data_IF_877346072243
#
_entry.id   IF_877346072243
#
_cell.length_a   1.000
_cell.length_b   1.000
_cell.length_c   1.000
_cell.angle_alpha   90.00
_cell.angle_beta   90.00
_cell.angle_gamma   90.00
#
_symmetry.space_group_name_H-M   'P 1'
#
loop_
_entity.id
_entity.type
_entity.pdbx_description
1 polymer ?
#
# COMPACT_ATOMS: atom_id res chain seq x y z
N UNK A 1 -6.17 -10.47 2.99
CA UNK A 1 -5.84 -11.53 2.51
C UNK A 1 -5.82 -12.56 3.80
N UNK A 2 -6.37 -13.89 3.15
CA UNK A 2 -6.52 -15.17 3.57
C UNK A 2 -8.01 -14.83 4.63
N UNK A 3 -8.62 -14.16 4.86
CA UNK A 3 -10.25 -14.29 4.86
C UNK A 3 -11.12 -15.47 4.57
N UNK A 4 -10.42 -15.95 3.70
CA UNK A 4 -11.25 -17.41 3.04
C UNK A 4 -10.04 -18.81 3.19
N UNK A 5 -9.04 -18.55 3.94
CA UNK A 5 -8.31 -19.41 4.38
C UNK A 5 -8.93 -20.61 5.27
N UNK A 6 -8.69 -22.13 5.38
CA UNK A 6 -9.17 -22.68 6.09
C UNK A 6 -8.02 -23.19 6.54
N UNK A 7 -8.21 -22.56 7.82
CA UNK A 7 -6.78 -23.05 8.77
C UNK A 7 -7.05 -24.73 9.59
N UNK A 8 -5.37 -25.08 10.17
CA UNK A 8 -5.23 -26.47 10.25
C UNK A 8 -6.31 -26.60 11.76
N UNK A 9 -7.09 -27.50 12.14
CA UNK A 9 -7.85 -28.29 13.20
C UNK A 9 -7.31 -27.66 14.40
N UNK A 10 -6.12 -27.79 14.71
CA UNK A 10 -5.75 -27.17 15.65
C UNK A 10 -5.60 -24.96 16.10
N UNK A 11 -5.93 -24.72 15.34
CA UNK A 11 -6.23 -23.87 15.29
C UNK A 11 -7.23 -23.03 16.00
N UNK A 12 -7.28 -21.78 16.95
CA UNK A 12 -8.60 -21.65 17.39
C UNK A 12 -9.22 -21.09 16.10
N UNK A 13 -11.05 -21.42 16.47
CA UNK A 13 -11.92 -20.35 16.12
C UNK A 13 -11.89 -19.58 15.98
N UNK A 14 -11.36 -18.74 16.78
CA UNK A 14 -11.45 -17.17 16.51
C UNK A 14 -10.20 -16.48 15.76
N UNK A 15 -9.32 -17.41 15.71
CA UNK A 15 -8.00 -16.87 14.82
C UNK A 15 -7.97 -15.69 13.63
N UNK A 16 -8.76 -17.03 12.17
CA UNK A 16 -9.50 -15.90 11.15
C UNK A 16 -10.40 -14.51 11.77
N UNK A 17 -11.43 -14.71 12.12
CA UNK A 17 -12.50 -13.98 12.64
C UNK A 17 -11.61 -12.86 12.98
N UNK A 18 -10.56 -12.66 14.37
CA UNK A 18 -9.74 -11.63 14.69
C UNK A 18 -8.88 -10.95 13.77
N UNK A 19 -8.37 -11.76 12.82
CA UNK A 19 -7.56 -11.30 11.89
C UNK A 19 -8.50 -10.67 10.59
N UNK A 20 -9.17 -10.68 10.47
CA UNK A 20 -10.31 -9.73 9.83
C UNK A 20 -10.52 -9.07 10.38
N UNK A 21 -10.83 -8.77 11.31
CA UNK A 21 -11.30 -7.77 12.55
C UNK A 21 -10.05 -6.49 12.34
N UNK A 22 -8.96 -7.09 12.85
CA UNK A 22 -7.82 -6.03 12.83
C UNK A 22 -7.82 -5.71 11.20
N UNK A 23 -7.47 -6.35 10.82
CA UNK A 23 -7.79 -6.30 9.01
C UNK A 23 -8.67 -4.40 8.72
N UNK A 24 -10.03 -4.77 8.82
CA UNK A 24 -11.21 -4.05 9.00
C UNK A 24 -10.91 -2.73 9.55
N UNK A 25 -10.32 -2.77 10.95
CA UNK A 25 -10.15 -1.68 11.64
C UNK A 25 -8.71 -0.64 10.93
N UNK A 26 -7.71 -1.58 10.62
CA UNK A 26 -6.72 -1.31 10.11
C UNK A 26 -6.93 -0.43 8.33
N UNK A 27 -7.75 -0.70 8.11
CA UNK A 27 -8.43 -0.26 6.21
C UNK A 27 -9.02 0.97 6.83
N UNK A 28 -9.90 0.95 7.82
CA UNK A 28 -10.65 2.55 8.33
C UNK A 28 -9.60 3.35 9.18
N UNK A 29 -8.68 3.52 9.79
CA UNK A 29 -7.70 4.18 10.46
C UNK A 29 -6.83 4.64 9.08
N UNK A 30 -6.28 3.80 8.40
CA UNK A 30 -5.45 4.23 7.04
C UNK A 30 -6.45 4.88 5.97
N UNK A 31 -7.71 5.06 6.14
CA UNK A 31 -8.93 5.39 4.74
C UNK A 31 -8.85 7.28 5.87
N UNK A 32 -8.79 6.64 6.99
CA UNK A 32 -8.67 8.42 8.08
C UNK A 32 -7.50 9.40 7.40
N UNK A 33 -6.72 8.35 7.63
CA UNK A 33 -4.96 9.07 7.45
C UNK A 33 -5.21 9.85 6.06
N UNK A 34 -5.23 9.31 4.95
CA UNK A 34 -5.39 9.67 3.60
C UNK A 34 -6.05 11.50 3.52
N UNK A 35 -7.54 11.36 4.64
CA UNK A 35 -8.35 12.05 4.29
C UNK A 35 -7.48 13.75 5.41
N UNK A 36 -6.76 12.84 6.01
CA UNK A 36 -6.30 14.00 6.73
C UNK A 36 -5.08 14.25 6.45
N UNK A 37 -4.41 13.43 5.55
CA UNK A 37 -2.86 13.90 5.17
C UNK A 37 -3.14 14.48 3.96
N UNK A 38 -4.61 14.39 3.08
CA UNK A 38 -4.69 15.24 1.88
C UNK A 38 -4.99 16.62 2.81
N UNK A 39 -5.86 16.99 3.32
CA UNK A 39 -6.57 18.29 3.95
C UNK A 39 -5.29 18.69 4.83
N UNK A 40 -4.02 18.27 5.62
CA UNK A 40 -2.99 18.74 5.82
C UNK A 40 -2.26 19.30 4.93
N UNK A 41 -1.97 18.62 3.68
CA UNK A 41 -1.07 19.06 2.55
C UNK A 41 -1.39 20.57 2.31
N UNK A 42 -2.93 20.28 1.84
CA UNK A 42 -3.56 21.41 0.80
C UNK A 42 -3.46 22.91 2.43
N UNK A 43 -3.49 22.64 3.03
CA UNK A 43 -3.34 23.20 4.88
C UNK A 43 -1.91 23.89 4.50
N UNK A 44 -0.70 22.57 4.52
CA UNK A 44 0.34 23.17 4.35
C UNK A 44 1.45 23.79 3.66
N UNK A 45 0.99 23.07 2.31
CA UNK A 45 1.54 23.57 1.01
C UNK A 45 2.52 23.07 1.11
N UNK A 46 2.53 21.65 1.30
CA UNK A 46 3.67 20.51 1.35
C UNK A 46 3.31 18.76 1.01
N UNK A 47 4.14 18.35 0.82
CA UNK A 47 3.58 16.77 0.10
C UNK A 47 3.72 16.27 1.14
N UNK A 48 1.54 15.56 1.56
CA UNK A 48 1.77 13.99 2.06
C UNK A 48 2.32 13.54 1.96
N UNK A 49 2.91 12.88 1.10
CA UNK A 49 3.45 11.50 1.23
C UNK A 49 5.02 11.43 0.42
N UNK A 50 6.22 10.75 0.20
CA UNK A 50 7.37 11.22 -0.74
C UNK A 50 6.78 10.36 -2.05
N UNK A 51 7.33 11.10 -2.96
CA UNK A 51 7.07 10.22 -4.51
C UNK A 51 7.14 8.94 -4.58
N UNK A 52 8.42 8.03 -3.85
CA UNK A 52 8.87 6.74 -4.26
C UNK A 52 7.32 5.91 -3.51
N UNK A 53 7.68 6.10 -2.80
CA UNK A 53 6.29 5.89 -1.64
C UNK A 53 4.56 5.71 -2.04
N UNK A 54 4.51 6.90 -2.48
CA UNK A 54 3.63 7.43 -3.31
C UNK A 54 3.12 5.83 -4.37
N UNK A 55 3.92 6.39 -5.60
CA UNK A 55 3.99 5.65 -6.50
C UNK A 55 3.93 4.01 -6.65
N UNK A 56 4.87 3.61 -5.82
CA UNK A 56 4.67 2.07 -4.90
C UNK A 56 3.69 1.53 -4.57
N UNK A 57 2.60 2.54 -3.83
CA UNK A 57 1.78 2.31 -2.96
C UNK A 57 0.32 2.29 -4.00
N UNK A 58 0.54 3.48 -4.71
CA UNK A 58 -0.84 3.43 -5.55
C UNK A 58 -0.86 2.30 -6.60
N UNK A 59 0.51 1.67 -7.32
CA UNK A 59 1.09 0.08 -7.67
C UNK A 59 0.11 -1.26 -7.00
N UNK A 60 0.44 -1.12 -5.92
CA UNK A 60 0.46 -2.27 -4.97
C UNK A 60 -0.88 -2.08 -4.55
N UNK A 61 -2.04 -1.55 -4.63
CA UNK A 61 -3.63 -0.87 -4.30
C UNK A 61 -3.79 -1.48 -5.85
N UNK A 62 -3.18 -1.27 -6.82
CA UNK A 62 -3.94 -1.90 -8.36
C UNK A 62 -3.45 -3.37 -8.26
N UNK A 63 -2.00 -3.64 -8.13
CA UNK A 63 -2.19 -5.27 -8.02
C UNK A 63 -2.71 -5.98 -7.17
N UNK A 64 -3.37 -5.66 -5.95
CA UNK A 64 -3.92 -6.21 -5.28
C UNK A 64 -5.33 -6.50 -5.59
N UNK A 65 -6.03 -5.11 -5.88
CA UNK A 65 -7.40 -5.03 -5.70
C UNK A 65 -8.01 -5.85 -7.07
N UNK A 66 -7.11 -5.76 -7.89
CA UNK A 66 -7.58 -6.42 -9.42
C UNK A 66 -6.81 -8.00 -9.90
N UNK A 67 -5.80 -8.35 -8.93
CA UNK A 67 -4.80 -9.92 -9.34
C UNK A 67 -5.13 -10.27 -7.99
N UNK A 68 -4.87 -10.00 -7.09
CA UNK A 68 -4.60 -10.80 -5.72
C UNK A 68 -5.84 -11.26 -4.70
N UNK A 69 -6.85 -10.07 -4.86
CA UNK A 69 -8.17 -10.06 -3.61
C UNK A 69 -9.13 -10.86 -4.01
N UNK A 70 -9.91 -12.34 -3.14
CA UNK A 70 -10.70 -12.99 -3.22
C UNK A 70 -11.81 -12.65 -2.45
N UNK A 71 -11.82 -12.34 -1.70
CA UNK A 71 -12.77 -11.94 -0.87
C UNK A 71 -13.64 -10.73 -0.83
N UNK A 72 -14.86 -10.65 -1.45
CA UNK A 72 -15.23 -9.26 -1.50
C UNK A 72 -15.06 -7.90 -0.55
N UNK A 73 -14.89 -8.13 0.98
CA UNK A 73 -14.28 -7.58 1.71
C UNK A 73 -13.10 -7.14 1.79
N UNK A 74 -12.10 -8.19 1.24
CA UNK A 74 -11.16 -7.11 0.65
C UNK A 74 -10.54 -6.69 -0.27
N UNK A 75 -11.65 -6.99 -1.63
CA UNK A 75 -11.42 -6.22 -2.93
C UNK A 75 -12.16 -4.98 -2.35
N UNK A 76 -13.05 -4.68 -1.63
CA UNK A 76 -13.89 -3.60 -1.65
C UNK A 76 -12.63 -2.83 -0.62
N UNK A 77 -12.11 -3.20 0.66
CA UNK A 77 -11.28 -2.44 1.74
C UNK A 77 -9.85 -1.75 0.36
N UNK A 78 -8.96 -2.30 -0.67
CA UNK A 78 -8.30 -2.45 -1.98
C UNK A 78 -9.04 -1.41 -2.37
N UNK A 79 -9.77 -1.27 -2.96
CA UNK A 79 -10.92 -0.35 -3.77
C UNK A 79 -11.24 1.02 -3.38
N UNK A 80 -11.46 0.59 -1.52
CA UNK A 80 -11.31 2.42 -1.27
C UNK A 80 -10.11 2.87 -0.92
N UNK A 81 -9.02 2.21 -1.04
CA UNK A 81 -7.67 2.71 -0.68
C UNK A 81 -7.33 3.16 -1.80
N UNK A 82 -7.37 2.46 -3.10
CA UNK A 82 -7.32 3.15 -4.73
C UNK A 82 -7.86 4.38 -4.59
N UNK A 83 -9.45 4.84 -4.06
CA UNK A 83 -10.28 5.98 -4.37
C UNK A 83 -9.33 7.09 -4.15
N UNK A 84 -9.18 6.31 -2.18
CA UNK A 84 -8.65 7.70 -1.57
C UNK A 84 -7.13 8.19 -2.33
N UNK A 85 -6.62 7.07 -3.10
CA UNK A 85 -4.96 7.87 -3.51
C UNK A 85 -5.34 8.67 -4.23
N UNK A 86 -6.35 8.65 -5.00
CA UNK A 86 -6.96 9.72 -6.03
C UNK A 86 -6.55 11.59 -5.17
N UNK A 87 -7.06 11.82 -4.35
CA UNK A 87 -6.89 12.91 -3.59
C UNK A 87 -5.39 13.08 -2.99
N UNK A 88 -4.84 11.99 -2.99
CA UNK A 88 -3.55 11.89 -2.20
C UNK A 88 -2.65 12.51 -3.38
N UNK A 89 -2.58 12.00 -4.57
CA UNK A 89 -1.99 12.04 -5.09
C UNK A 89 -2.65 13.77 -6.18
N UNK A 90 -3.62 14.19 -6.45
CA UNK A 90 -4.09 15.24 -6.67
C UNK A 90 -3.23 16.52 -5.42
N UNK A 91 -3.32 16.28 -4.12
CA UNK A 91 -2.60 17.03 -3.35
C UNK A 91 -1.26 16.96 -3.28
N UNK A 92 -0.18 16.04 -3.51
CA UNK A 92 1.10 15.81 -3.85
C UNK A 92 1.47 16.79 -5.11
N UNK A 93 0.66 16.42 -6.13
CA UNK A 93 0.92 17.32 -7.21
C UNK A 93 0.90 18.51 -7.15
N UNK A 94 -0.09 18.77 -6.53
CA UNK A 94 -0.69 20.38 -6.33
C UNK A 94 0.66 21.30 -5.30
N UNK A 95 0.62 20.11 -4.49
CA UNK A 95 1.98 21.06 -3.63
C UNK A 95 3.45 20.61 -4.05
N UNK A 96 3.77 19.67 -4.42
CA UNK A 96 4.94 19.34 -4.99
C UNK A 96 5.63 20.26 -5.40
N UNK A 97 5.53 21.64 -6.51
CA UNK A 97 6.22 22.59 -6.58
C UNK A 97 7.06 23.01 -5.66
N UNK A 98 6.31 23.33 -4.72
CA UNK A 98 6.73 24.61 -3.42
C UNK A 98 7.65 23.29 -2.34
N UNK A 99 7.53 21.85 -2.15
CA UNK A 99 7.83 20.88 -1.39
C UNK A 99 9.44 20.73 -1.78
N UNK A 100 9.83 20.91 -2.95
CA UNK A 100 10.59 20.42 -3.92
C UNK A 100 11.42 21.80 -4.58
N UNK A 101 11.40 22.87 -3.89
CA UNK A 101 11.54 24.54 -4.05
C UNK A 101 13.26 24.02 -4.18
N UNK A 102 13.77 23.66 -3.37
CA UNK A 102 15.36 23.71 -3.33
C UNK A 102 15.98 22.75 -4.84
N UNK A 103 15.45 22.21 -5.00
CA UNK A 103 15.07 20.78 -6.33
C UNK A 103 14.68 21.03 -7.31
N UNK A 104 14.85 21.91 -8.14
CA UNK A 104 13.75 22.99 -9.33
C UNK A 104 13.41 21.58 -10.17
N UNK A 105 14.80 21.06 -10.57
CA UNK A 105 14.85 19.45 -11.68
C UNK A 105 13.43 18.72 -11.30
N UNK A 106 13.54 18.10 -9.81
CA UNK A 106 13.04 17.51 -9.34
C UNK A 106 11.08 18.29 -9.54
N UNK A 107 11.06 19.86 -9.46
CA UNK A 107 9.42 20.46 -8.96
C UNK A 107 8.85 20.27 -10.16
N UNK A 108 9.98 20.66 -11.06
CA UNK A 108 9.19 20.60 -12.50
C UNK A 108 8.56 19.26 -13.43
N UNK A 109 9.44 18.25 -12.94
CA UNK A 109 9.18 16.66 -13.36
C UNK A 109 8.23 15.94 -12.32
N UNK A 110 7.87 16.23 -11.30
CA UNK A 110 7.34 15.45 -10.29
C UNK A 110 5.85 14.50 -10.65
N UNK A 111 4.98 15.10 -11.89
CA UNK A 111 4.25 14.06 -12.31
C UNK A 111 5.04 12.81 -13.23
N UNK A 112 5.96 13.26 -14.33
CA UNK A 112 6.86 12.38 -15.12
C UNK A 112 7.57 11.04 -13.77
N UNK A 113 8.27 12.10 -12.96
CA UNK A 113 8.71 11.09 -11.81
C UNK A 113 7.52 9.91 -11.10
N UNK A 114 6.48 10.37 -10.84
CA UNK A 114 5.58 9.63 -10.16
C UNK A 114 5.11 8.72 -11.29
N UNK A 115 4.83 8.99 -12.49
CA UNK A 115 4.43 7.99 -13.38
C UNK A 115 5.69 7.09 -13.15
N UNK A 116 6.66 7.27 -13.75
CA UNK A 116 7.62 6.35 -13.50
C UNK A 116 8.04 5.63 -12.84
N UNK A 117 8.04 5.72 -11.44
CA UNK A 117 7.98 4.98 -10.17
C UNK A 117 6.43 3.83 -10.28
N UNK A 118 5.71 4.75 -10.68
CA UNK A 118 4.26 3.73 -10.75
C UNK A 118 4.38 2.72 -11.67
N UNK A 119 4.71 3.00 -12.51
CA UNK A 119 5.02 2.32 -13.61
C UNK A 119 6.01 0.87 -13.19
N UNK A 120 7.01 1.37 -12.78
CA UNK A 120 8.44 0.45 -12.29
C UNK A 120 7.37 -0.30 -11.35
N UNK A 121 6.65 0.01 -10.43
CA UNK A 121 6.44 -0.60 -9.20
C UNK A 121 5.45 -1.56 -9.73
N UNK A 122 4.30 -1.16 -10.40
CA UNK A 122 3.35 -1.90 -10.93
C UNK A 122 3.83 -3.06 -11.91
N UNK A 123 4.77 -3.10 -12.41
CA UNK A 123 5.53 -4.08 -13.64
C UNK A 123 6.07 -4.94 -12.39
N UNK A 124 6.71 -4.32 -11.26
CA UNK A 124 7.85 -4.99 -10.04
C UNK A 124 6.66 -5.75 -9.38
N UNK A 125 5.69 -5.27 -8.77
CA UNK A 125 4.66 -6.03 -7.25
C UNK A 125 3.75 -7.04 -8.95
N UNK A 126 3.57 -6.63 -10.08
CA UNK A 126 2.99 -7.45 -10.64
C UNK A 126 3.86 -8.69 -11.05
N UNK A 127 4.88 -8.74 -11.44
CA UNK A 127 5.85 -10.10 -11.77
C UNK A 127 6.24 -10.73 -10.25
N UNK A 128 5.98 -9.90 -9.51
CA UNK A 128 6.44 -10.72 -7.83
C UNK A 128 5.30 -11.31 -7.39
N UNK A 129 3.61 -10.89 -7.56
CA UNK A 129 2.81 -11.76 -7.08
C UNK A 129 2.78 -12.55 -8.47
N UNK A 130 2.47 -12.45 -9.78
CA UNK A 130 2.83 -13.72 -11.26
C UNK A 130 3.50 -14.91 -10.18
N UNK A 131 5.01 -13.96 -10.12
CA UNK A 131 5.95 -15.23 -10.31
C UNK A 131 5.40 -16.17 -8.41
N UNK A 132 5.10 -15.42 -7.28
CA UNK A 132 4.51 -15.86 -6.45
C UNK A 132 3.02 -17.03 -6.69
N UNK A 133 2.21 -16.53 -7.41
CA UNK A 133 1.00 -17.61 -7.37
C UNK A 133 1.19 -18.42 -8.66
N UNK A 134 2.00 -18.39 -9.43
CA UNK A 134 2.46 -19.77 -10.66
C UNK A 134 2.65 -20.89 -10.20
N UNK A 135 3.01 -21.07 -9.41
CA UNK A 135 3.55 -22.41 -8.51
C UNK A 135 2.68 -22.84 -7.28
N UNK A 136 2.32 -24.03 -6.63
CA UNK A 136 1.55 -24.35 -5.26
C UNK A 136 2.84 -23.96 -4.33
N UNK A 137 2.79 -24.28 -3.35
CA UNK A 137 3.76 -24.49 -2.11
C UNK A 137 4.70 -23.64 -1.53
N UNK A 138 4.76 -22.18 -2.43
CA UNK A 138 5.74 -21.45 -2.43
C UNK A 138 5.35 -20.65 -0.99
N UNK A 139 6.76 -20.05 -0.45
CA UNK A 139 6.58 -19.42 0.62
C UNK A 139 6.91 -20.34 1.74
N UNK A 140 6.51 -20.01 3.15
CA UNK A 140 7.34 -21.19 4.07
C UNK A 140 5.80 -21.56 4.81
N UNK A 141 5.97 -22.55 5.22
CA UNK A 141 4.96 -23.35 5.83
C UNK A 141 4.31 -24.57 5.34
N UNK A 142 3.09 -25.10 6.25
CA UNK A 142 2.11 -25.68 5.40
C UNK A 142 0.85 -24.59 4.62
N UNK A 143 0.72 -25.20 3.57
CA UNK A 143 -0.18 -24.33 2.09
C UNK A 143 -1.38 -25.30 2.25
N UNK A 144 -1.82 -26.12 3.20
CA UNK A 144 -3.53 -26.73 3.32
C UNK A 144 -4.06 -25.63 3.93
N UNK A 145 -5.10 -25.89 3.03
CA UNK A 145 -6.09 -25.19 3.44
C UNK A 145 -5.75 -23.53 2.81
N UNK A 146 -4.74 -23.20 2.17
CA UNK A 146 -4.80 -22.14 0.72
C UNK A 146 -4.96 -21.89 -0.30
N UNK A 147 -5.57 -20.69 -0.93
CA UNK A 147 -6.52 -21.50 -2.07
C UNK A 147 -6.47 -19.92 -2.75
N UNK A 148 -6.56 -19.63 -4.21
CA UNK A 148 -6.69 -18.36 -4.53
C UNK A 148 -6.84 -18.51 -6.18
N UNK A 149 -8.14 -18.52 -6.45
CA UNK A 149 -8.76 -18.20 -7.73
C UNK A 149 -9.43 -19.64 -8.24
N UNK A 150 -9.61 -20.83 -7.30
CA UNK A 150 -9.91 -22.06 -7.15
C UNK A 150 -8.21 -23.15 -7.22
N UNK A 151 -7.38 -22.69 -7.20
CA UNK A 151 -5.88 -22.95 -6.89
C UNK A 151 -5.53 -23.44 -5.57
N UNK A 152 -5.33 -24.54 -5.22
CA UNK A 152 -4.77 -25.14 -3.80
C UNK A 152 -3.64 -24.71 -3.31
N UNK A 153 -2.88 -24.34 -2.19
CA UNK A 153 -1.75 -24.26 -1.55
C UNK A 153 -0.87 -23.04 -2.71
N UNK A 154 -1.98 -21.96 -2.69
CA UNK A 154 -1.26 -20.72 -3.09
C UNK A 154 -1.66 -19.23 -1.26
N UNK A 155 -0.49 -19.37 -1.53
CA UNK A 155 -0.39 -18.40 0.20
C UNK A 155 -0.82 -16.94 0.04
N UNK A 156 -1.72 -16.57 -0.47
CA UNK A 156 -1.79 -15.00 -0.79
C UNK A 156 -1.48 -13.84 0.50
N UNK A 157 -1.67 -14.48 1.78
CA UNK A 157 -1.67 -13.86 2.86
C UNK A 157 -0.21 -13.87 3.11
N UNK A 158 0.81 -14.79 3.28
CA UNK A 158 1.71 -14.86 3.19
C UNK A 158 2.90 -13.69 2.00
N UNK A 159 2.28 -13.79 0.95
CA UNK A 159 2.80 -12.79 -0.21
C UNK A 159 2.23 -11.21 -0.19
N UNK A 160 1.33 -11.08 0.78
CA UNK A 160 1.19 -10.00 1.24
C UNK A 160 2.17 -9.36 2.51
N UNK A 161 2.42 -10.49 3.48
CA UNK A 161 3.31 -9.65 3.98
C UNK A 161 4.37 -9.38 3.82
N UNK A 162 4.69 -10.48 3.00
CA UNK A 162 6.25 -9.90 1.97
C UNK A 162 5.95 -8.62 1.44
N UNK A 163 5.27 -8.35 0.17
CA UNK A 163 5.15 -7.14 -0.50
C UNK A 163 4.41 -6.25 0.30
N UNK A 164 3.78 -6.13 1.07
CA UNK A 164 3.64 -4.53 1.89
C UNK A 164 4.69 -4.62 2.94
N UNK A 165 5.69 -5.35 3.24
CA UNK A 165 6.35 -4.79 3.97
C UNK A 165 7.54 -4.19 3.53
N UNK A 166 7.79 -4.57 2.58
CA UNK A 166 8.59 -4.30 1.66
C UNK A 166 8.19 -2.80 1.50
N UNK A 167 6.88 -2.28 0.52
CA UNK A 167 5.83 -1.48 0.79
C UNK A 167 6.29 -0.01 1.63
N UNK A 168 6.46 -1.17 2.96
CA UNK A 168 6.26 -0.12 4.22
C UNK A 168 7.61 0.47 4.68
N UNK A 169 8.06 -0.61 4.44
CA UNK A 169 9.55 -0.35 4.67
C UNK A 169 10.16 0.74 3.87
N UNK A 170 9.88 1.16 2.57
CA UNK A 170 10.01 1.79 1.30
C UNK A 170 9.73 3.38 1.97
N UNK A 171 8.35 3.12 2.40
CA UNK A 171 7.34 4.32 2.85
C UNK A 171 8.11 4.76 3.87
N UNK A 172 8.50 3.99 4.84
CA UNK A 172 9.45 4.58 6.17
C UNK A 172 10.35 5.58 5.81
N UNK A 173 11.70 4.64 5.38
CA UNK A 173 12.73 5.47 4.97
C UNK A 173 12.94 6.45 4.11
N UNK A 174 11.80 6.40 3.27
CA UNK A 174 11.18 8.11 2.20
C UNK A 174 10.58 8.87 2.83
N UNK A 175 9.68 8.57 3.81
CA UNK A 175 9.33 9.53 4.68
C UNK A 175 9.88 10.39 5.80
N UNK A 176 11.26 9.27 6.24
CA UNK A 176 12.27 9.86 6.81
C UNK A 176 13.51 11.01 6.01
N UNK A 177 13.42 10.66 4.90
CA UNK A 177 14.38 11.14 4.24
C UNK A 177 13.68 12.35 3.49
N UNK A 178 12.59 12.40 3.50
CA UNK A 178 11.67 13.97 3.30
C UNK A 178 11.39 14.97 4.21
N UNK A 179 11.47 14.54 5.52
CA UNK A 179 11.62 14.89 6.88
C UNK A 179 12.56 15.46 6.85
N UNK A 180 14.10 15.07 6.37
CA UNK A 180 15.47 15.10 6.83
C UNK A 180 15.45 16.31 5.27
N UNK A 181 14.87 16.02 4.49
CA UNK A 181 15.08 16.99 2.95
C UNK A 181 15.00 18.80 3.00
N UNK A 182 13.41 18.42 4.05
CA UNK A 182 12.44 19.76 4.46
C UNK A 182 12.72 20.48 5.34
N UNK A 183 13.09 19.68 6.26
CA UNK A 183 13.18 20.56 7.87
C UNK A 183 12.13 20.68 8.54
N UNK A 184 10.94 20.13 7.97
CA UNK A 184 9.90 20.21 8.31
C UNK A 184 8.98 19.44 8.24
N UNK A 185 7.52 18.99 9.48
CA UNK A 185 6.93 18.17 9.46
C UNK A 185 5.65 18.43 8.32
N UNK A 186 5.32 19.57 8.02
CA UNK A 186 4.11 19.77 6.83
C UNK A 186 3.66 18.99 5.83
N UNK A 187 2.60 18.88 5.76
CA UNK A 187 1.52 17.74 4.78
C UNK A 187 1.75 16.33 5.73
N UNK A 188 2.07 15.99 6.71
CA UNK A 188 1.91 14.91 7.83
C UNK A 188 2.27 15.63 9.43
N UNK A 189 1.69 14.41 10.05
CA UNK A 189 1.86 14.47 11.65
C UNK A 189 2.15 13.38 12.36
N UNK A 190 2.35 13.09 13.48
CA UNK A 190 1.99 12.50 14.61
C UNK A 190 0.94 11.94 15.12
N UNK A 191 -0.33 13.84 15.23
CA UNK A 191 -1.28 13.16 14.92
C UNK A 191 -2.32 12.73 14.50
N UNK A 192 -1.43 12.17 12.84
CA UNK A 192 -2.56 11.75 11.55
C UNK A 192 -2.16 10.25 11.70
N UNK A 193 -0.74 9.62 12.48
CA UNK A 193 -0.70 8.31 12.63
C UNK A 193 -0.65 7.28 13.43
#
# INVERSE_FOLDING_TARGET
MGSSDIPPPSAPTWLVPASTACLSVGVAFWLLCYVLMVRRSLATHATPAPLLALGLNLAWEVVYAFGVCEAPIEKFGFTCWLLLDIPVLYATLKTAPRSFASAPLIARNVPLLLTIVFIASLVGNGTFVWWWLKEPHRGYGIKWGKTWKGLEARDTTELSFWSAGVAQMIFSVSALAMLLQRGHSGGQSYAIW
#
